data_IF_801525778256
#
_entry.id   IF_801525778256
#
_cell.length_a   1.000
_cell.length_b   1.000
_cell.length_c   1.000
_cell.angle_alpha   90.00
_cell.angle_beta   90.00
_cell.angle_gamma   90.00
#
_symmetry.space_group_name_H-M   'P 1'
#
loop_
_entity.id
_entity.type
_entity.pdbx_description
1 polymer ?
#
# COMPACT_ATOMS: atom_id res chain seq x y z
N UNK A 1 -10.84 11.03 20.09
CA UNK A 1 -9.52 11.06 19.12
C UNK A 1 -9.06 9.44 19.09
N UNK A 2 -9.07 8.82 18.67
CA UNK A 2 -7.70 7.62 18.57
C UNK A 2 -6.87 7.65 17.24
N UNK A 3 -5.81 7.39 18.34
CA UNK A 3 -4.32 7.64 17.03
C UNK A 3 -4.14 6.20 17.32
N UNK A 4 -3.52 6.21 15.63
CA UNK A 4 -2.77 4.79 15.10
C UNK A 4 -1.40 4.61 14.95
N UNK A 5 -0.91 4.61 15.73
CA UNK A 5 0.85 3.66 15.92
C UNK A 5 0.79 2.78 14.88
N UNK A 6 2.33 2.89 14.48
CA UNK A 6 3.01 1.59 13.73
C UNK A 6 4.65 1.07 14.51
N UNK A 7 3.48 0.00 15.08
CA UNK A 7 4.56 -0.73 15.99
C UNK A 7 5.10 -2.03 15.55
N UNK A 8 6.57 -2.07 16.02
CA UNK A 8 7.32 -3.30 15.70
C UNK A 8 7.11 -4.59 15.41
N UNK A 9 7.74 -5.26 14.23
CA UNK A 9 7.17 -6.62 13.80
C UNK A 9 7.06 -7.16 15.20
N UNK A 10 7.92 -7.71 16.12
CA UNK A 10 8.65 -8.49 17.25
C UNK A 10 7.25 -8.56 18.23
N UNK A 11 6.55 -7.62 18.39
CA UNK A 11 5.53 -7.75 19.14
C UNK A 11 4.15 -7.44 18.89
N UNK A 12 4.19 -7.64 18.00
CA UNK A 12 2.98 -7.75 17.13
C UNK A 12 1.64 -8.90 17.04
N UNK A 13 2.03 -10.05 16.71
CA UNK A 13 1.38 -11.53 16.83
C UNK A 13 0.67 -11.35 18.29
N UNK A 14 0.83 -11.04 18.98
CA UNK A 14 -0.20 -11.35 20.57
C UNK A 14 -1.30 -10.60 20.30
N UNK A 15 -0.81 -9.26 20.11
CA UNK A 15 -1.70 -8.04 20.28
C UNK A 15 -2.68 -7.72 18.77
N UNK A 16 -2.35 -8.23 17.81
CA UNK A 16 -3.66 -8.54 17.02
C UNK A 16 -5.05 -8.95 17.62
N UNK A 17 -6.10 -8.77 16.73
CA UNK A 17 -7.31 -9.50 17.10
C UNK A 17 -6.92 -10.52 16.74
N UNK A 18 -7.61 -12.08 17.15
CA UNK A 18 -7.62 -13.18 16.93
C UNK A 18 -7.88 -13.33 15.46
N UNK A 19 -8.77 -12.39 14.49
CA UNK A 19 -9.56 -13.09 13.56
C UNK A 19 -8.42 -12.15 12.32
N UNK A 20 -7.50 -10.99 12.59
CA UNK A 20 -6.22 -11.04 12.22
C UNK A 20 -5.29 -11.40 11.68
N UNK A 21 -4.98 -12.35 13.10
CA UNK A 21 -3.23 -12.86 13.00
C UNK A 21 -3.41 -13.80 12.12
N UNK A 22 -4.53 -14.89 11.66
CA UNK A 22 -3.89 -15.71 10.25
C UNK A 22 -3.49 -15.09 9.05
N UNK A 23 -4.22 -13.93 8.71
CA UNK A 23 -4.22 -13.34 7.66
C UNK A 23 -3.04 -12.07 7.41
N UNK A 24 -2.62 -12.14 8.50
CA UNK A 24 -1.56 -10.66 8.54
C UNK A 24 -0.29 -12.19 8.91
N UNK A 25 -0.14 -13.15 9.11
CA UNK A 25 1.25 -14.43 8.90
C UNK A 25 1.28 -14.67 7.55
N UNK A 26 0.17 -15.09 6.98
CA UNK A 26 0.05 -15.37 5.49
C UNK A 26 0.27 -14.14 4.68
N UNK A 27 -0.29 -13.11 5.20
CA UNK A 27 0.75 -11.79 3.75
C UNK A 27 2.19 -11.54 4.04
N UNK A 28 2.40 -11.97 5.29
CA UNK A 28 4.11 -11.91 5.64
C UNK A 28 4.84 -12.85 4.99
N UNK A 29 4.11 -14.34 4.78
CA UNK A 29 5.10 -15.44 4.26
C UNK A 29 4.87 -14.99 2.74
N UNK A 30 3.52 -14.30 2.32
CA UNK A 30 3.17 -14.28 0.64
C UNK A 30 4.48 -12.99 0.11
N UNK A 31 4.25 -12.05 0.84
CA UNK A 31 5.78 -10.95 1.08
C UNK A 31 6.87 -11.57 0.52
N UNK A 32 7.34 -12.34 1.79
CA UNK A 32 8.58 -13.64 1.73
C UNK A 32 8.85 -14.08 0.36
N UNK A 33 7.85 -14.81 0.17
CA UNK A 33 8.07 -15.37 -1.35
C UNK A 33 8.09 -14.91 -2.47
N UNK A 34 7.15 -13.89 -2.49
CA UNK A 34 7.30 -12.55 -3.90
C UNK A 34 8.89 -12.31 -4.00
N UNK A 35 9.20 -11.44 -3.00
CA UNK A 35 10.77 -10.82 -2.67
C UNK A 35 11.71 -11.69 -2.90
N UNK A 36 11.84 -12.97 -2.86
CA UNK A 36 12.71 -14.19 -3.58
C UNK A 36 12.67 -14.85 -4.72
N UNK A 37 11.20 -14.74 -5.36
CA UNK A 37 11.45 -15.10 -6.52
C UNK A 37 11.57 -14.27 -7.67
N UNK A 38 12.65 -14.72 -8.43
CA UNK A 38 13.37 -13.96 -9.78
C UNK A 38 12.48 -12.95 -10.33
N UNK A 39 13.03 -11.84 -10.94
CA UNK A 39 12.05 -10.94 -11.68
C UNK A 39 12.28 -11.51 -12.83
N UNK A 40 11.09 -12.34 -13.31
CA UNK A 40 11.62 -12.76 -14.61
C UNK A 40 11.06 -11.46 -15.74
N UNK A 41 11.44 -11.25 -17.11
CA UNK A 41 10.78 -10.38 -17.65
C UNK A 41 9.38 -10.87 -18.60
N UNK A 42 8.78 -11.88 -18.26
CA UNK A 42 7.44 -12.50 -18.52
C UNK A 42 6.48 -11.85 -17.37
N UNK A 43 7.33 -11.47 -16.30
CA UNK A 43 5.75 -11.08 -14.98
C UNK A 43 5.65 -9.55 -15.49
N UNK A 44 6.26 -8.70 -16.40
CA UNK A 44 5.89 -7.50 -16.54
C UNK A 44 5.15 -7.17 -18.00
N UNK A 45 5.36 -7.93 -19.08
CA UNK A 45 4.22 -8.57 -20.05
C UNK A 45 2.89 -8.94 -19.42
N UNK A 46 2.95 -9.97 -18.52
CA UNK A 46 1.57 -10.34 -18.19
C UNK A 46 1.41 -9.38 -17.34
N UNK A 47 1.13 -8.23 -16.32
CA UNK A 47 0.83 -7.31 -16.16
C UNK A 47 0.35 -6.37 -17.12
N UNK A 48 0.99 -6.11 -18.11
CA UNK A 48 0.75 -4.88 -19.27
C UNK A 48 -0.63 -5.90 -20.02
N UNK A 49 -0.21 -7.32 -20.63
CA UNK A 49 -1.88 -7.65 -20.91
C UNK A 49 -2.94 -8.16 -20.19
N UNK A 50 -2.81 -7.92 -18.85
CA UNK A 50 -3.89 -7.84 -18.10
C UNK A 50 -4.22 -6.75 -17.91
N UNK A 51 -3.63 -5.80 -18.05
CA UNK A 51 -3.86 -4.23 -17.59
C UNK A 51 -4.65 -3.83 -19.13
N UNK A 52 -4.48 -4.21 -20.43
CA UNK A 52 -4.68 -4.05 -21.41
C UNK A 52 -6.08 -4.26 -21.76
N UNK A 53 -6.43 -5.47 -21.11
CA UNK A 53 -7.46 -6.28 -21.16
C UNK A 53 -8.84 -5.57 -20.50
N UNK A 54 -8.30 -5.49 -18.93
CA UNK A 54 -9.44 -4.74 -18.18
C UNK A 54 -9.55 -3.38 -18.09
N UNK A 55 -8.84 -2.53 -19.28
CA UNK A 55 -8.78 -1.30 -19.65
C UNK A 55 -8.89 -0.77 -21.57
N UNK A 56 -9.54 -1.88 -21.85
CA UNK A 56 -9.40 -2.18 -23.34
C UNK A 56 -10.51 -0.91 -24.15
N UNK A 57 -11.39 -0.74 -23.46
CA UNK A 57 -12.40 0.55 -23.67
C UNK A 57 -12.12 1.93 -23.41
N UNK A 58 -10.58 1.83 -22.56
CA UNK A 58 -10.31 3.29 -21.78
C UNK A 58 -9.07 3.59 -22.28
N UNK A 59 -8.97 4.74 -23.71
CA UNK A 59 -7.72 5.03 -24.58
C UNK A 59 -6.95 5.89 -23.76
N UNK A 60 -7.50 6.60 -22.44
CA UNK A 60 -6.08 7.41 -21.85
C UNK A 60 -5.15 6.44 -20.83
N UNK A 61 -6.52 5.46 -20.19
CA UNK A 61 -5.13 4.29 -19.28
C UNK A 61 -5.01 3.61 -20.56
N UNK A 62 -5.28 3.11 -22.01
CA UNK A 62 -4.54 2.85 -22.65
C UNK A 62 -2.77 3.14 -23.00
N UNK A 63 -2.53 4.54 -23.14
CA UNK A 63 -1.81 5.57 -23.19
C UNK A 63 -1.03 5.41 -21.99
N UNK A 64 -1.55 5.68 -20.75
CA UNK A 64 -0.97 5.20 -19.49
C UNK A 64 0.23 4.26 -19.28
N UNK A 65 -0.79 2.83 -20.10
CA UNK A 65 0.26 1.59 -20.51
C UNK A 65 1.12 1.08 -21.36
N UNK A 66 0.93 1.93 -22.12
CA UNK A 66 1.98 2.64 -23.33
C UNK A 66 3.19 3.03 -23.11
N UNK A 67 3.16 4.47 -22.31
CA UNK A 67 3.82 4.84 -21.35
C UNK A 67 4.70 3.51 -20.22
N UNK A 68 4.53 2.87 -19.80
CA UNK A 68 4.43 2.63 -18.62
C UNK A 68 5.38 1.45 -19.35
N UNK A 69 5.00 0.54 -20.34
CA UNK A 69 5.88 -0.48 -21.07
C UNK A 69 7.47 -0.14 -21.55
N UNK A 70 7.08 1.39 -21.95
CA UNK A 70 8.45 2.19 -22.67
C UNK A 70 9.65 2.59 -21.60
N UNK A 71 8.79 2.96 -20.57
CA UNK A 71 9.61 3.97 -19.68
C UNK A 71 9.75 3.63 -17.87
N UNK A 72 9.23 2.57 -18.29
CA UNK A 72 9.46 1.86 -16.30
C UNK A 72 10.59 0.97 -16.30
N UNK A 73 11.28 0.99 -15.14
CA UNK A 73 12.18 0.74 -14.91
C UNK A 73 12.46 0.29 -13.44
N UNK A 74 12.79 -0.64 -12.28
CA UNK A 74 12.61 -0.93 -11.65
C UNK A 74 13.24 0.12 -10.47
N UNK A 75 14.39 0.92 -10.46
CA UNK A 75 14.34 2.35 -9.90
C UNK A 75 13.38 3.28 -9.90
N UNK A 76 11.99 3.30 -10.87
CA UNK A 76 11.06 4.12 -10.62
C UNK A 76 10.20 3.55 -10.81
N UNK A 77 9.55 2.39 -10.16
CA UNK A 77 8.66 1.87 -9.64
C UNK A 77 7.71 2.78 -8.28
N UNK A 78 8.20 3.32 -7.50
CA UNK A 78 7.81 4.17 -7.01
C UNK A 78 6.94 5.44 -7.23
N UNK A 79 7.16 5.89 -8.28
CA UNK A 79 7.12 7.32 -9.39
C UNK A 79 6.01 6.51 -10.37
N UNK A 80 6.04 5.33 -10.45
CA UNK A 80 4.61 4.36 -11.22
C UNK A 80 3.48 4.42 -9.93
N UNK A 81 3.53 3.98 -8.81
CA UNK A 81 2.65 3.51 -7.99
C UNK A 81 2.18 5.22 -7.26
N UNK A 82 3.01 5.84 -7.31
CA UNK A 82 2.11 7.26 -6.96
C UNK A 82 1.25 7.87 -7.63
N UNK A 83 1.40 7.61 -9.09
CA UNK A 83 0.79 8.44 -10.18
C UNK A 83 -0.53 8.04 -10.49
N UNK A 84 -1.06 8.42 -11.12
CA UNK A 84 -2.50 8.31 -11.62
C UNK A 84 -2.72 7.42 -12.77
N UNK A 85 -2.57 5.96 -12.63
CA UNK A 85 -2.27 5.01 -13.84
C UNK A 85 -2.80 4.15 -13.02
N UNK A 86 -2.77 3.00 -13.80
CA UNK A 86 -3.63 1.62 -13.99
C UNK A 86 -2.32 1.06 -12.53
N UNK A 87 -1.50 1.37 -12.40
CA UNK A 87 -0.38 0.39 -11.53
C UNK A 87 -0.74 0.49 -10.13
N UNK A 88 -1.29 1.80 -9.66
CA UNK A 88 -1.59 2.11 -8.27
C UNK A 88 -2.86 1.52 -7.62
N UNK A 89 -3.66 1.45 -9.06
CA UNK A 89 -5.30 0.83 -9.03
C UNK A 89 -4.91 -0.67 -9.03
N UNK A 90 -4.25 -1.46 -9.68
CA UNK A 90 -3.88 -3.32 -9.68
C UNK A 90 -3.48 -3.61 -8.62
N UNK A 91 -2.31 -2.85 -8.47
CA UNK A 91 -1.35 -3.68 -6.87
C UNK A 91 -2.51 -3.30 -5.92
N UNK A 92 -2.94 -2.06 -5.61
CA UNK A 92 -3.79 -2.16 -4.32
C UNK A 92 -4.64 -2.91 -4.34
N UNK A 93 -5.58 -3.05 -5.44
CA UNK A 93 -6.90 -3.84 -5.22
C UNK A 93 -6.39 -5.70 -5.18
N UNK A 94 -5.29 -6.00 -5.98
CA UNK A 94 -4.63 -7.40 -5.69
C UNK A 94 -4.58 -7.78 -4.01
N UNK A 95 -4.12 -6.84 -3.42
CA UNK A 95 -3.46 -6.54 -2.19
C UNK A 95 -4.63 -6.49 -0.99
N UNK A 96 -5.78 -5.66 -1.61
CA UNK A 96 -7.20 -5.89 -0.93
C UNK A 96 -7.88 -7.04 -0.84
N UNK A 97 -7.66 -6.99 -1.76
CA UNK A 97 -9.11 -8.59 -2.25
C UNK A 97 -8.20 -10.22 -1.84
N UNK A 98 -6.80 -10.01 -1.39
CA UNK A 98 -6.31 -10.73 -1.34
C UNK A 98 -6.04 -11.74 -2.72
N UNK A 99 -6.63 -11.67 -3.58
CA UNK A 99 -6.53 -12.41 -4.87
C UNK A 99 -5.10 -12.91 -5.24
N UNK A 100 -4.84 -14.17 -4.71
CA UNK A 100 -3.35 -14.75 -4.66
C UNK A 100 -3.14 -14.74 -6.19
N UNK A 101 -3.59 -14.87 -7.51
CA UNK A 101 -3.64 -14.99 -8.94
C UNK A 101 -3.24 -13.17 -9.19
N UNK A 102 -3.88 -12.98 -9.03
CA UNK A 102 -3.71 -11.23 -9.32
C UNK A 102 -2.15 -10.60 -8.68
N UNK A 103 -2.01 -11.35 -7.79
CA UNK A 103 -0.97 -11.05 -6.48
C UNK A 103 0.67 -11.59 -6.78
N UNK A 104 0.20 -12.72 -7.37
CA UNK A 104 1.72 -13.30 -8.37
C UNK A 104 1.72 -12.87 -10.04
N UNK A 105 0.00 -12.49 -10.01
CA UNK A 105 0.33 -12.30 -11.70
C UNK A 105 1.03 -10.32 -11.52
N UNK A 106 0.94 -9.85 -10.50
CA UNK A 106 1.68 -8.19 -10.62
C UNK A 106 2.90 -8.60 -9.71
N UNK A 107 3.35 -9.27 -9.48
CA UNK A 107 4.51 -9.78 -8.47
C UNK A 107 6.18 -8.96 -8.36
N UNK A 108 6.52 -8.82 -10.07
CA UNK A 108 7.50 -8.20 -10.85
C UNK A 108 7.21 -6.76 -9.78
N UNK A 109 6.19 -6.27 -10.05
CA UNK A 109 5.96 -4.77 -9.54
C UNK A 109 6.21 -4.57 -7.96
N UNK A 110 5.29 -5.55 -7.20
CA UNK A 110 4.99 -5.69 -5.62
C UNK A 110 6.76 -5.38 -5.20
N UNK A 111 7.56 -6.75 -5.66
CA UNK A 111 8.90 -6.74 -5.65
C UNK A 111 10.25 -5.73 -5.69
N UNK A 112 9.83 -4.63 -6.83
CA UNK A 112 10.26 -3.73 -7.45
C UNK A 112 10.20 -2.69 -6.54
N UNK A 113 9.15 -2.03 -6.34
CA UNK A 113 8.30 -1.49 -5.46
C UNK A 113 9.07 -1.63 -4.26
N UNK A 114 8.36 -2.45 -3.10
CA UNK A 114 9.42 -3.12 -1.93
C UNK A 114 10.79 -2.86 -1.79
N UNK A 115 11.73 -3.16 -3.26
CA UNK A 115 13.03 -2.66 -3.22
C UNK A 115 13.32 -1.91 -3.40
N UNK A 116 12.88 -0.81 -3.95
CA UNK A 116 12.88 0.68 -3.85
C UNK A 116 12.65 1.07 -2.56
N UNK A 117 11.56 0.83 -2.02
CA UNK A 117 11.10 1.35 -0.62
C UNK A 117 12.14 1.10 0.64
N UNK A 118 12.71 0.31 0.30
CA UNK A 118 13.81 -0.58 1.25
C UNK A 118 15.05 0.60 1.24
N UNK A 119 15.50 0.75 0.16
CA UNK A 119 16.62 1.60 -0.05
C UNK A 119 16.36 2.89 0.58
N UNK A 120 15.19 3.36 0.04
CA UNK A 120 14.77 4.69 0.35
C UNK A 120 14.85 4.93 2.00
N UNK A 121 13.80 3.45 2.60
CA UNK A 121 13.81 3.55 3.79
C UNK A 121 15.40 3.44 4.72
N UNK A 122 16.28 2.98 4.44
CA UNK A 122 17.27 2.82 4.29
C UNK A 122 18.10 4.32 4.91
N UNK A 123 18.00 4.72 3.46
CA UNK A 123 18.86 6.33 3.44
C UNK A 123 18.11 7.45 4.23
N UNK A 124 17.03 6.77 4.46
CA UNK A 124 16.03 7.99 5.43
C UNK A 124 16.36 7.92 7.06
N UNK A 125 16.38 6.47 7.26
CA UNK A 125 16.79 6.03 8.52
C UNK A 125 18.17 6.61 8.97
N UNK A 126 19.29 6.79 8.28
CA UNK A 126 20.68 6.70 8.14
C UNK A 126 20.55 8.43 8.16
N UNK A 127 20.09 9.43 7.93
CA UNK A 127 20.05 10.74 7.96
C UNK A 127 18.87 11.34 8.84
N UNK A 128 18.18 11.04 9.23
CA UNK A 128 16.97 11.57 10.30
C UNK A 128 17.44 10.92 11.82
N UNK A 129 17.36 12.41 12.16
CA UNK A 129 17.69 12.04 14.09
C UNK A 129 16.43 12.66 14.78
N UNK A 130 15.44 12.65 14.04
CA UNK A 130 13.80 12.81 15.03
C UNK A 130 13.09 11.66 15.36
N UNK A 131 12.31 11.33 16.36
CA UNK A 131 12.05 10.02 16.73
C UNK A 131 10.67 9.54 16.13
N UNK A 132 9.77 11.21 15.87
CA UNK A 132 8.16 10.33 15.44
C UNK A 132 8.28 10.95 14.41
N UNK A 133 7.33 11.01 13.35
CA UNK A 133 6.88 11.49 12.55
C UNK A 133 5.08 11.12 12.53
N UNK A 134 4.38 12.74 12.62
CA UNK A 134 3.10 12.39 12.07
C UNK A 134 2.61 12.27 10.70
N UNK A 135 1.88 11.16 10.17
CA UNK A 135 1.42 11.37 8.95
C UNK A 135 0.02 11.14 8.87
N UNK A 136 -1.09 11.53 7.73
CA UNK A 136 -2.17 11.11 7.53
C UNK A 136 -2.70 10.92 6.26
N UNK A 137 -3.74 10.24 6.31
CA UNK A 137 -4.30 9.22 5.51
C UNK A 137 -5.95 10.07 5.49
N UNK A 138 -6.33 10.41 4.36
CA UNK A 138 -7.74 10.42 4.26
C UNK A 138 -8.30 9.27 3.34
N UNK A 139 -9.54 8.73 3.85
CA UNK A 139 -10.42 7.57 2.31
C UNK A 139 -11.49 7.20 2.71
N UNK A 140 -12.52 7.41 1.29
CA UNK A 140 -13.89 6.97 1.63
C UNK A 140 -13.37 5.62 2.12
N UNK A 141 -14.24 5.14 3.49
CA UNK A 141 -14.20 3.15 3.99
C UNK A 141 -15.51 2.97 3.99
N UNK A 142 -16.12 1.85 3.65
CA UNK A 142 -17.28 1.07 4.00
C UNK A 142 -17.37 0.95 5.21
N UNK A 143 -18.47 1.28 5.44
CA UNK A 143 -19.20 1.14 6.79
C UNK A 143 -18.65 0.02 7.84
N UNK A 144 -19.29 -1.19 6.98
CA UNK A 144 -18.44 -2.42 7.63
C UNK A 144 -17.17 -2.35 8.08
N UNK A 145 -16.36 -2.45 7.27
CA UNK A 145 -14.92 -1.84 7.48
C UNK A 145 -14.23 -0.73 8.35
N UNK A 146 -14.99 0.56 9.13
CA UNK A 146 -15.43 1.70 10.02
C UNK A 146 -15.38 0.44 10.72
N UNK A 147 -16.59 -0.10 10.98
CA UNK A 147 -17.30 -0.93 12.30
C UNK A 147 -16.03 -2.01 12.82
N UNK A 148 -15.44 -2.55 12.08
CA UNK A 148 -14.28 -3.73 12.26
C UNK A 148 -12.98 -3.06 12.92
N UNK A 149 -12.42 -2.12 12.43
CA UNK A 149 -11.13 -1.11 12.86
C UNK A 149 -11.72 -0.05 14.26
N UNK A 150 -13.31 0.06 14.23
CA UNK A 150 -13.64 0.44 15.42
C UNK A 150 -14.02 -0.71 16.73
N UNK A 151 -14.10 -1.76 16.22
CA UNK A 151 -13.92 -2.58 17.52
C UNK A 151 -12.42 -3.09 17.61
N UNK A 152 -11.66 -2.95 17.10
CA UNK A 152 -10.28 -3.11 17.47
C UNK A 152 -9.34 -1.94 18.42
N UNK A 153 -10.46 -1.03 18.34
CA UNK A 153 -9.68 -0.13 19.80
C UNK A 153 -9.15 -0.91 20.76
N UNK A 154 -7.61 -0.42 21.06
CA UNK A 154 -7.00 -0.80 22.19
C UNK A 154 -6.36 -2.24 21.44
N UNK A 155 -6.68 -2.69 20.41
CA UNK A 155 -5.68 -3.49 19.55
C UNK A 155 -4.82 -3.34 18.88
N UNK A 156 -4.46 -4.32 17.73
CA UNK A 156 -3.31 -3.63 16.22
C UNK A 156 -4.40 -4.25 15.43
N UNK A 157 -4.28 -3.21 14.44
CA UNK A 157 -5.18 -3.87 13.20
C UNK A 157 -3.77 -3.76 12.06
N UNK A 158 -4.00 -4.65 11.03
CA UNK A 158 -3.02 -5.03 10.01
C UNK A 158 -3.61 -4.32 8.58
N UNK A 159 -2.81 -3.82 7.99
CA UNK A 159 -2.82 -3.43 6.82
C UNK A 159 -1.92 -4.39 6.02
N UNK A 160 -2.55 -4.81 4.54
CA UNK A 160 -2.09 -5.29 3.84
C UNK A 160 -1.73 -4.90 1.92
N UNK A 161 -2.18 -3.77 2.07
CA UNK A 161 -1.41 -2.71 1.10
C UNK A 161 -0.29 -2.24 1.51
N UNK A 162 0.26 -1.29 0.24
CA UNK A 162 1.27 0.13 0.48
C UNK A 162 0.25 0.95 0.82
N UNK A 163 0.47 1.75 2.09
CA UNK A 163 -0.17 2.65 2.81
C UNK A 163 0.50 3.96 1.95
N UNK A 164 -0.30 4.69 1.16
CA UNK A 164 0.04 6.24 1.00
C UNK A 164 -0.26 7.01 2.13
N UNK A 165 0.46 7.84 2.04
CA UNK A 165 0.24 8.95 3.69
C UNK A 165 0.60 10.46 2.80
N UNK A 166 0.27 11.50 3.44
CA UNK A 166 0.53 12.58 3.50
C UNK A 166 1.37 13.27 4.71
N UNK A 167 2.37 14.35 4.91
CA UNK A 167 2.27 14.80 6.46
C UNK A 167 1.69 16.22 6.21
N UNK A 168 0.97 16.50 5.22
CA UNK A 168 -0.05 17.44 5.21
C UNK A 168 -1.45 16.77 5.79
N UNK A 169 -2.04 17.23 6.67
CA UNK A 169 -3.55 16.73 7.11
C UNK A 169 -4.77 17.39 5.98
N UNK A 170 -4.43 18.48 5.25
CA UNK A 170 -5.10 19.16 4.17
C UNK A 170 -5.29 18.59 3.25
N UNK A 171 -3.90 17.89 2.55
CA UNK A 171 -3.72 17.45 1.41
C UNK A 171 -4.39 16.09 1.48
N UNK A 172 -4.19 15.37 2.94
CA UNK A 172 -4.86 13.79 2.93
C UNK A 172 -6.37 14.10 3.06
N UNK A 173 -7.02 15.10 3.43
CA UNK A 173 -8.94 15.35 3.47
C UNK A 173 -9.27 15.57 2.13
N UNK A 174 -8.29 15.74 1.15
CA UNK A 174 -8.50 15.93 -0.25
C UNK A 174 -8.92 14.42 -1.30
N UNK A 175 -8.52 13.35 -0.15
CA UNK A 175 -8.77 11.85 -0.88
C UNK A 175 -10.39 11.72 -0.47
N UNK A 176 -10.78 12.31 0.25
CA UNK A 176 -12.45 11.78 0.09
C UNK A 176 -13.50 12.99 0.09
N UNK A 177 -13.02 14.53 0.44
CA UNK A 177 -14.06 15.50 0.04
C UNK A 177 -14.60 15.26 -1.25
N UNK A 178 -13.91 14.97 -2.61
CA UNK A 178 -14.24 14.72 -4.29
C UNK A 178 -15.11 13.78 -4.10
N UNK A 179 -14.87 12.38 -3.34
CA UNK A 179 -15.86 10.94 -3.39
C UNK A 179 -16.32 10.83 -3.86
N UNK A 180 -18.02 11.49 -3.74
CA UNK A 180 -19.35 11.89 -4.10
C UNK A 180 -19.88 11.29 -2.31
N UNK A 181 -20.94 11.24 -2.25
CA UNK A 181 -22.29 11.00 -1.03
C UNK A 181 -22.50 9.22 -2.40
N UNK A 182 -21.75 8.56 -1.62
CA UNK A 182 -22.07 7.13 -2.17
C UNK A 182 -22.85 6.80 -0.63
N UNK A 183 -23.81 5.68 -0.53
CA UNK A 183 -24.19 5.13 0.37
C UNK A 183 -23.39 4.02 0.71
N UNK A 184 -23.64 3.77 2.24
CA UNK A 184 -23.05 2.77 3.02
C UNK A 184 -21.07 3.27 3.52
N UNK A 185 -20.84 4.42 2.75
CA UNK A 185 -19.51 4.46 2.69
C UNK A 185 -19.23 5.70 4.61
N UNK A 186 -17.86 5.63 4.85
CA UNK A 186 -17.94 7.01 5.33
C UNK A 186 -16.18 7.19 5.61
N UNK A 187 -16.14 8.75 5.78
CA UNK A 187 -15.28 9.98 5.51
C UNK A 187 -14.15 9.30 6.53
N UNK A 188 -13.00 9.05 6.48
CA UNK A 188 -12.26 8.57 7.52
C UNK A 188 -10.86 9.27 6.91
N UNK A 189 -10.16 9.98 8.27
CA UNK A 189 -8.78 10.54 8.31
C UNK A 189 -8.11 9.98 9.09
N UNK A 190 -7.31 9.07 9.04
CA UNK A 190 -6.05 8.66 9.98
C UNK A 190 -4.94 9.54 9.77
N UNK A 191 -4.74 9.96 11.44
CA UNK A 191 -3.60 9.87 12.12
C UNK A 191 -2.72 9.08 12.21
N UNK A 192 -1.67 9.23 11.61
CA UNK A 192 -0.93 8.07 12.02
C UNK A 192 0.58 8.58 12.80
N UNK A 193 0.95 8.02 14.07
CA UNK A 193 2.21 8.38 14.84
C UNK A 193 3.34 7.08 14.19
N UNK A 194 4.48 7.66 13.65
CA UNK A 194 5.50 6.57 13.05
C UNK A 194 6.83 6.99 13.49
N UNK A 195 7.30 5.73 14.94
CA UNK A 195 8.82 5.85 15.26
C UNK A 195 9.75 5.50 14.30
N UNK A 196 10.44 6.35 13.87
CA UNK A 196 11.28 6.15 12.62
C UNK A 196 12.56 5.18 13.41
N UNK A 197 12.81 5.01 14.92
CA UNK A 197 13.76 4.33 15.44
C UNK A 197 13.48 2.80 15.82
N UNK A 198 12.10 2.72 15.46
CA UNK A 198 11.60 0.93 15.34
C UNK A 198 12.00 0.77 14.11
N UNK A 199 12.15 -0.81 14.46
CA UNK A 199 12.53 -1.70 13.29
C UNK A 199 10.99 -2.65 13.00
N UNK A 200 10.62 -1.40 11.94
CA UNK A 200 9.60 -1.46 11.31
C UNK A 200 9.19 -1.67 9.58
N UNK A 201 8.17 -1.68 9.01
CA UNK A 201 8.37 -1.83 7.59
C UNK A 201 8.90 -0.94 7.29
N UNK A 202 9.25 -1.02 5.85
CA UNK A 202 10.14 -0.18 4.99
C UNK A 202 8.90 1.12 4.50
N UNK A 203 9.57 2.36 4.95
CA UNK A 203 8.86 3.35 4.23
C UNK A 203 9.44 4.92 3.95
N UNK A 204 9.14 5.44 2.95
CA UNK A 204 9.70 6.63 2.56
C UNK A 204 8.86 7.87 2.45
N UNK A 205 9.49 8.97 2.77
CA UNK A 205 8.83 10.23 2.06
C UNK A 205 9.27 10.23 0.46
N UNK A 206 8.33 11.13 -0.53
CA UNK A 206 8.10 10.64 -1.64
C UNK A 206 7.78 11.93 -2.12
#
# INVERSE_FOLDING_TARGET
QTSISIIPYEHTSHALNKDEKPLFLWSQILLQVILRLPSSCDGKQDMINQARDQYFNNQVEQQKIDDFERNYSSDNAIKWYTRDCFVYRLVNKALRTENIDNIFLYRFFIADLHRQLERLYLSHKANNNSSIVTCYRGQLMPINEFERIKSSINQYISINTFFSTSTSSSVAVNFFINGGQQCDVVCVLFEILVDINLQTKPFAPI
#
